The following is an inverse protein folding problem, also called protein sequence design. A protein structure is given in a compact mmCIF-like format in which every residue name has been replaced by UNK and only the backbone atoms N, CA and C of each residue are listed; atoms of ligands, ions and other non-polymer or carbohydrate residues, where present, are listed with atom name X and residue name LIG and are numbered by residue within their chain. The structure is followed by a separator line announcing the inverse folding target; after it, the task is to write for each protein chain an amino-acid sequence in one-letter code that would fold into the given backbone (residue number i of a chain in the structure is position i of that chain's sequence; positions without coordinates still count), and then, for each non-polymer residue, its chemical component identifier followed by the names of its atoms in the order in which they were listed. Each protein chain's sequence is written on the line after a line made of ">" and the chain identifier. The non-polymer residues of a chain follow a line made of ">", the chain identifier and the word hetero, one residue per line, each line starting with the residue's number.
data_IF_251014248094
#
_entry.id   IF_251014248094
#
_cell.length_a   1.000
_cell.length_b   1.000
_cell.length_c   1.000
_cell.angle_alpha   90.00
_cell.angle_beta   90.00
_cell.angle_gamma   90.00
#
_symmetry.space_group_name_H-M   'P 1'
#
loop_
_entity.id
_entity.type
_entity.pdbx_description
1 polymer ?
#
# COMPACT_ATOMS: atom_id res chain seq x y z
N UNK A 1 17.11 -17.02 -10.00
CA UNK A 1 16.60 -15.78 -9.22
C UNK A 1 17.13 -14.69 -9.65
N UNK A 2 18.92 -14.26 -9.42
CA UNK A 2 19.68 -12.92 -9.61
C UNK A 2 19.42 -12.58 -10.84
N UNK A 3 19.66 -13.01 -11.90
CA UNK A 3 19.36 -12.00 -13.17
C UNK A 3 18.63 -11.40 -13.56
N UNK A 4 17.30 -11.79 -12.26
CA UNK A 4 15.99 -11.32 -13.18
C UNK A 4 15.70 -10.06 -12.25
N UNK A 5 16.63 -10.21 -11.04
CA UNK A 5 16.25 -9.04 -9.68
C UNK A 5 17.36 -7.76 -10.36
N UNK A 6 18.27 -8.16 -10.79
CA UNK A 6 19.47 -7.48 -11.61
C UNK A 6 18.78 -6.65 -12.72
N UNK A 7 17.99 -7.52 -13.46
CA UNK A 7 17.53 -6.86 -14.44
C UNK A 7 16.16 -5.51 -13.94
N UNK A 8 15.60 -5.98 -12.96
CA UNK A 8 14.66 -5.06 -12.75
C UNK A 8 15.25 -4.08 -12.32
N UNK A 9 16.03 -4.37 -11.03
CA UNK A 9 17.13 -2.53 -10.60
C UNK A 9 17.63 -2.06 -11.81
N UNK A 10 17.68 -1.94 -12.64
CA UNK A 10 18.33 -1.50 -13.83
C UNK A 10 17.57 -0.40 -14.00
N UNK A 11 16.30 -0.67 -14.31
CA UNK A 11 14.85 0.61 -14.15
C UNK A 11 14.67 1.53 -12.93
N UNK A 12 15.07 0.96 -11.69
CA UNK A 12 14.75 1.79 -10.45
C UNK A 12 15.24 3.09 -10.27
N UNK A 13 15.98 3.59 -11.29
CA UNK A 13 16.76 5.02 -11.71
C UNK A 13 15.59 6.06 -11.64
N UNK A 14 14.13 5.82 -12.87
CA UNK A 14 13.61 6.46 -12.72
C UNK A 14 12.16 6.64 -11.33
N UNK A 15 12.38 5.90 -10.29
CA UNK A 15 11.91 5.68 -9.30
C UNK A 15 12.63 6.69 -8.16
N UNK A 16 14.19 6.44 -8.38
CA UNK A 16 15.03 7.44 -7.69
C UNK A 16 15.01 8.67 -7.66
N UNK A 17 14.47 9.34 -9.02
CA UNK A 17 15.24 10.44 -9.49
C UNK A 17 13.80 11.31 -8.99
N UNK A 18 12.71 10.64 -7.86
CA UNK A 18 12.07 11.83 -7.15
C UNK A 18 12.61 11.83 -5.74
N UNK A 19 12.89 12.77 -5.20
CA UNK A 19 13.71 13.20 -4.41
C UNK A 19 13.07 12.79 -2.86
N UNK A 20 11.84 12.44 -2.75
CA UNK A 20 11.00 11.71 -1.75
C UNK A 20 10.73 10.44 -1.29
N UNK A 21 11.76 9.32 -2.25
CA UNK A 21 11.39 8.35 -2.33
C UNK A 21 12.79 7.74 -2.75
N UNK A 22 13.66 6.50 -2.75
CA UNK A 22 14.82 5.74 -2.76
C UNK A 22 14.39 4.20 -2.55
N UNK A 23 14.91 3.54 -3.79
CA UNK A 23 14.85 1.87 -3.73
C UNK A 23 16.24 1.31 -3.96
N UNK A 24 16.73 0.58 -3.26
CA UNK A 24 18.08 -0.32 -3.05
C UNK A 24 17.80 -2.06 -3.08
N UNK A 25 19.11 -2.46 -4.07
CA UNK A 25 18.82 -4.36 -3.70
C UNK A 25 20.11 -4.58 -3.25
N UNK A 26 19.76 -5.02 -2.05
CA UNK A 26 21.06 -6.06 -1.40
C UNK A 26 21.17 -7.13 -1.72
N UNK A 27 22.29 -7.59 -2.70
CA UNK A 27 22.34 -8.71 -3.03
C UNK A 27 22.51 -10.12 -2.67
N UNK A 28 23.62 -9.33 -1.22
CA UNK A 28 24.15 -10.85 -0.09
C UNK A 28 22.34 -11.13 0.52
N UNK A 29 21.50 -10.35 0.80
CA UNK A 29 20.32 -10.75 1.63
C UNK A 29 19.13 -11.09 0.68
N UNK A 30 19.88 -10.90 -0.85
CA UNK A 30 18.32 -11.21 -1.63
C UNK A 30 17.39 -9.98 -0.95
N UNK A 31 17.62 -8.77 -0.53
CA UNK A 31 16.29 -7.81 -0.02
C UNK A 31 16.07 -6.98 -1.04
N UNK A 32 15.26 -6.28 -0.86
CA UNK A 32 15.16 -4.56 -1.76
C UNK A 32 14.65 -3.96 -0.18
N UNK A 33 15.21 -2.51 -0.54
CA UNK A 33 14.78 -1.75 0.36
C UNK A 33 14.01 -0.12 -0.10
N UNK A 34 13.19 -0.01 0.06
CA UNK A 34 12.89 1.46 -0.61
C UNK A 34 12.07 2.05 0.78
N UNK A 35 12.97 3.16 0.98
CA UNK A 35 12.68 4.07 1.48
C UNK A 35 11.20 5.41 0.98
N UNK A 36 11.13 5.92 2.42
CA UNK A 36 9.69 6.72 1.23
C UNK A 36 9.82 7.95 2.35
N UNK A 37 10.04 9.13 2.07
CA UNK A 37 10.01 10.41 3.31
C UNK A 37 8.58 10.52 3.23
N UNK A 38 7.55 10.37 2.41
CA UNK A 38 6.22 10.53 3.25
C UNK A 38 5.75 9.61 2.25
N UNK A 39 4.63 8.66 2.19
CA UNK A 39 3.89 8.28 1.24
C UNK A 39 2.28 8.26 2.17
N UNK A 40 0.99 8.68 1.59
CA UNK A 40 -0.05 8.89 2.18
C UNK A 40 0.34 9.65 3.65
N UNK A 41 -0.23 9.12 5.17
CA UNK A 41 -0.18 9.55 5.76
C UNK A 41 1.12 9.07 6.59
N UNK A 42 1.84 8.56 6.10
CA UNK A 42 3.10 7.94 7.07
C UNK A 42 4.76 9.08 6.45
N UNK A 43 5.30 8.82 7.41
CA UNK A 43 6.62 9.78 7.30
C UNK A 43 7.64 8.93 7.92
N UNK A 44 8.98 9.22 6.79
CA UNK A 44 10.11 8.63 7.11
C UNK A 44 9.64 6.48 7.33
N UNK A 45 8.97 6.15 6.04
CA UNK A 45 8.57 4.55 5.73
C UNK A 45 9.74 4.23 5.07
N UNK A 46 10.26 2.47 5.80
CA UNK A 46 10.86 1.48 5.53
C UNK A 46 9.98 0.54 4.92
N UNK A 47 10.02 -0.14 3.37
CA UNK A 47 9.40 -1.04 3.04
C UNK A 47 10.88 -2.29 3.16
N UNK A 48 10.87 -3.52 3.41
CA UNK A 48 10.95 -4.27 3.22
C UNK A 48 11.40 -5.49 2.68
N UNK A 49 11.59 -5.74 1.72
CA UNK A 49 10.93 -6.89 0.50
C UNK A 49 11.99 -8.09 0.62
N UNK A 50 11.30 -8.91 0.86
CA UNK A 50 12.27 -10.33 1.16
C UNK A 50 12.04 -11.25 -0.36
N UNK A 51 13.11 -11.21 -1.14
CA UNK A 51 12.99 -12.34 -2.32
C UNK A 51 13.37 -13.50 -1.92
N UNK A 52 12.13 -14.51 -2.74
CA UNK A 52 12.22 -16.13 -2.25
C UNK A 52 12.80 -16.38 -3.56
N UNK A 53 13.98 -17.84 -3.05
CA UNK A 53 14.52 -19.04 -3.97
C UNK A 53 13.91 -18.80 -5.20
N UNK A 54 12.55 -19.05 -5.18
CA UNK A 54 12.10 -19.78 -6.30
C UNK A 54 11.40 -18.12 -7.38
N UNK A 55 11.72 -16.87 -6.76
CA UNK A 55 11.49 -15.76 -7.87
C UNK A 55 12.02 -15.99 -8.99
N UNK A 56 11.34 -15.47 -9.77
CA UNK A 56 9.60 -14.78 -9.84
C UNK A 56 8.44 -15.70 -10.24
N UNK A 57 8.26 -17.13 -9.46
CA UNK A 57 7.58 -18.20 -9.34
C UNK A 57 6.26 -17.96 -7.87
N UNK A 58 7.44 -17.62 -7.33
CA UNK A 58 6.80 -17.76 -6.10
C UNK A 58 7.00 -15.80 -5.61
N UNK A 59 6.08 -15.28 -4.88
CA UNK A 59 5.79 -13.66 -4.53
C UNK A 59 6.78 -13.76 -3.42
N UNK A 60 7.42 -12.32 -3.67
CA UNK A 60 7.96 -11.76 -2.33
C UNK A 60 7.59 -11.43 -1.38
N UNK A 61 7.96 -11.16 0.19
CA UNK A 61 7.26 -11.05 1.39
C UNK A 61 7.74 -9.52 1.87
N UNK A 62 6.93 -8.69 1.71
CA UNK A 62 6.80 -7.34 1.99
C UNK A 62 6.62 -6.91 3.57
N UNK A 63 7.53 -5.81 4.31
CA UNK A 63 7.71 -5.44 5.46
C UNK A 63 7.41 -3.97 5.57
N UNK A 64 6.80 -3.42 6.06
CA UNK A 64 6.75 -2.40 6.72
C UNK A 64 7.32 -1.68 7.99
N UNK A 65 8.08 -0.89 7.88
CA UNK A 65 9.20 0.05 9.34
C UNK A 65 8.31 1.46 8.85
N UNK A 66 8.03 2.12 10.37
CA UNK A 66 7.90 3.46 9.90
C UNK A 66 8.80 3.76 11.35
N UNK A 67 9.20 5.13 11.28
CA UNK A 67 9.96 6.01 12.71
C UNK A 67 9.55 5.61 13.89
N UNK A 68 8.25 5.16 14.27
CA UNK A 68 8.09 5.33 15.97
C UNK A 68 7.37 3.93 15.83
N UNK A 69 7.17 2.51 14.61
CA UNK A 69 6.74 1.44 15.06
C UNK A 69 7.63 0.20 14.37
N UNK A 70 8.09 -1.08 14.94
CA UNK A 70 8.18 -2.07 14.51
C UNK A 70 7.73 -2.58 13.35
N UNK A 71 9.26 -3.61 12.71
CA UNK A 71 8.51 -4.11 11.49
C UNK A 71 7.57 -5.08 11.48
N UNK A 72 6.53 -5.00 10.38
CA UNK A 72 5.08 -5.45 10.35
C UNK A 72 5.42 -6.21 9.39
N UNK A 73 4.47 -7.07 8.69
CA UNK A 73 4.34 -8.09 7.49
C UNK A 73 3.09 -6.77 6.75
N UNK A 74 3.28 -6.12 5.54
CA UNK A 74 2.13 -5.15 4.66
C UNK A 74 0.85 -6.03 4.70
N UNK A 75 0.30 -7.11 4.47
CA UNK A 75 -0.65 -7.55 4.86
C UNK A 75 -1.81 -7.15 5.86
N UNK A 76 -0.86 -7.12 7.08
CA UNK A 76 -1.29 -6.23 8.38
C UNK A 76 -2.20 -5.14 8.46
N UNK A 77 -1.53 -4.51 6.96
CA UNK A 77 -2.00 -2.84 6.82
C UNK A 77 -2.63 -2.96 6.40
N UNK A 78 -2.93 -3.98 5.41
CA UNK A 78 -4.29 -4.10 4.37
C UNK A 78 -5.61 -4.54 5.30
N UNK A 79 -5.41 -4.72 6.45
CA UNK A 79 -6.78 -5.04 7.27
C UNK A 79 -7.78 -3.99 7.68
N UNK A 80 -8.86 -3.41 7.53
CA UNK A 80 -9.97 -2.65 7.46
C UNK A 80 -10.88 -2.62 9.02
N UNK A 81 -11.09 -2.32 9.58
CA UNK A 81 -11.87 -2.22 10.58
C UNK A 81 -13.91 -2.20 9.63
N UNK A 82 -14.59 -3.09 10.59
CA UNK A 82 -16.15 -2.86 9.78
C UNK A 82 -16.60 -1.81 9.18
N UNK A 83 -16.10 -0.93 9.74
CA UNK A 83 -16.34 0.80 9.29
C UNK A 83 -15.71 1.15 7.58
N UNK A 84 -14.55 0.76 7.99
CA UNK A 84 -13.42 1.22 6.80
C UNK A 84 -13.84 -0.17 5.76
N UNK A 85 -14.57 -1.04 6.05
CA UNK A 85 -15.28 -1.95 5.06
C UNK A 85 -16.22 -1.83 4.42
N UNK A 86 -17.19 -1.30 5.48
CA UNK A 86 -18.49 -0.46 4.37
C UNK A 86 -18.37 0.65 3.28
N UNK A 87 -16.84 1.50 3.83
CA UNK A 87 -16.66 2.11 2.86
C UNK A 87 -15.88 2.01 1.90
N UNK A 88 -15.15 1.07 1.39
CA UNK A 88 -14.27 0.33 0.84
C UNK A 88 -15.29 -0.38 -0.19
N UNK A 89 -16.40 -1.29 0.22
CA UNK A 89 -17.87 -1.59 -0.68
C UNK A 89 -17.92 -0.34 -0.86
N UNK A 90 -18.61 0.57 -0.53
CA UNK A 90 -19.03 1.66 -1.84
C UNK A 90 -18.35 2.47 -2.47
N UNK A 91 -17.29 2.49 -2.48
CA UNK A 91 -15.61 3.18 -3.22
C UNK A 91 -15.74 1.74 -4.60
N UNK A 92 -15.70 0.78 -3.87
CA UNK A 92 -15.15 -0.12 -4.72
C UNK A 92 -16.39 -1.59 -4.47
N UNK A 93 -17.32 -1.68 -5.05
CA UNK A 93 -18.20 -2.61 -5.01
C UNK A 93 -17.76 -3.92 -4.95
N UNK A 94 -16.78 -4.31 -5.95
CA UNK A 94 -16.03 -5.72 -6.51
C UNK A 94 -15.05 -6.01 -5.48
N UNK A 95 -14.56 -4.71 -4.39
CA UNK A 95 -13.06 -5.44 -3.72
C UNK A 95 -13.75 -5.39 -1.99
N UNK A 96 -13.96 -6.93 -1.65
CA UNK A 96 -14.05 -7.07 -0.52
C UNK A 96 -13.37 -6.84 0.66
N UNK A 97 -12.03 -7.08 0.15
CA UNK A 97 -10.50 -6.69 1.54
C UNK A 97 -9.39 -6.38 0.34
N UNK A 98 -8.51 -5.30 0.75
CA UNK A 98 -7.32 -5.23 0.50
C UNK A 98 -6.38 -6.73 0.02
N UNK A 99 -6.12 -7.22 1.17
CA UNK A 99 -5.61 -8.48 1.35
C UNK A 99 -5.92 -9.30 0.32
N UNK A 100 -7.02 -9.32 -0.34
CA UNK A 100 -7.43 -10.39 -1.33
C UNK A 100 -7.33 -10.13 -2.72
N UNK A 101 -7.13 -9.01 -2.99
CA UNK A 101 -6.89 -8.32 -4.43
C UNK A 101 -5.47 -7.69 -4.68
N UNK A 102 -4.44 -7.81 -3.57
CA UNK A 102 -3.40 -7.66 -3.48
C UNK A 102 -2.54 -8.53 -4.11
N UNK A 103 -1.77 -8.08 -5.26
CA UNK A 103 -0.80 -8.67 -6.46
C UNK A 103 0.53 -9.80 -5.59
N UNK A 104 0.39 -9.77 -4.14
CA UNK A 104 1.11 -10.49 -3.07
C UNK A 104 0.26 -11.72 -2.98
N UNK A 105 -1.04 -11.72 -3.20
CA UNK A 105 -2.27 -13.17 -2.52
C UNK A 105 -1.57 -13.77 -3.75
N UNK A 106 -1.46 -14.91 -2.91
CA UNK A 106 -1.24 -16.33 -3.94
C UNK A 106 -1.45 -16.30 -4.85
N UNK A 107 -3.06 -16.52 -5.49
CA UNK A 107 -3.99 -16.19 -6.87
C UNK A 107 -3.43 -15.46 -7.78
N UNK A 108 -2.99 -14.26 -7.60
CA UNK A 108 -2.50 -13.33 -8.36
C UNK A 108 -1.13 -12.43 -8.76
N UNK A 109 -0.31 -13.10 -7.88
CA UNK A 109 1.10 -13.24 -7.83
C UNK A 109 1.37 -13.65 -9.39
N UNK A 110 2.18 -13.37 -10.69
CA UNK A 110 2.46 -14.45 -11.53
C UNK A 110 4.11 -13.58 -12.01
N UNK A 111 4.53 -14.66 -12.67
CA UNK A 111 6.30 -14.28 -12.78
C UNK A 111 6.39 -13.07 -14.22
N UNK A 112 4.80 -12.28 -14.74
CA UNK A 112 5.18 -11.13 -15.12
C UNK A 112 4.94 -10.14 -14.11
N UNK A 113 4.94 -10.12 -12.97
CA UNK A 113 5.00 -8.74 -11.88
C UNK A 113 6.38 -9.10 -12.00
N UNK A 114 6.70 -7.28 -11.41
CA UNK A 114 7.87 -7.21 -10.94
C UNK A 114 8.18 -6.24 -9.53
N UNK A 115 9.04 -5.90 -8.90
CA UNK A 115 9.48 -4.82 -7.58
C UNK A 115 8.80 -4.16 -7.66
N UNK A 116 8.35 -2.84 -9.37
CA UNK A 116 7.45 -1.47 -9.19
C UNK A 116 6.22 -1.79 -8.81
N UNK A 117 6.01 -3.33 -9.84
CA UNK A 117 4.21 -3.62 -9.85
C UNK A 117 3.72 -3.74 -8.36
N UNK A 118 4.67 -4.26 -7.16
CA UNK A 118 4.44 -4.12 -5.61
C UNK A 118 3.75 -2.85 -5.29
N UNK A 119 4.99 -2.11 -6.04
CA UNK A 119 5.10 -0.32 -5.73
C UNK A 119 4.12 0.30 -5.36
N UNK A 120 4.01 0.48 -6.46
CA UNK A 120 2.40 0.96 -6.95
C UNK A 120 1.46 0.56 -7.13
N UNK A 121 0.94 -0.97 -6.57
CA UNK A 121 -0.01 -1.40 -5.87
C UNK A 121 0.15 -0.58 -4.28
N UNK A 122 1.48 -0.84 -3.65
CA UNK A 122 1.54 -0.06 -2.00
C UNK A 122 1.01 1.23 -2.61
N UNK A 123 1.26 2.30 -3.30
CA UNK A 123 0.89 3.66 -3.39
C UNK A 123 -0.57 3.73 -3.36
N UNK A 124 -1.35 2.75 -4.36
CA UNK A 124 -2.84 2.91 -4.60
C UNK A 124 -3.28 2.42 -3.43
N UNK A 125 -2.84 1.22 -2.69
CA UNK A 125 -3.67 1.30 -1.53
C UNK A 125 -3.90 2.05 -0.35
N UNK A 126 -2.38 2.79 -0.04
CA UNK A 126 -2.50 3.49 1.05
C UNK A 126 -3.24 4.84 0.78
N UNK A 127 -3.14 4.95 -0.44
CA UNK A 127 -4.13 6.60 -0.97
C UNK A 127 -5.17 6.06 -0.59
N UNK A 128 -6.18 4.51 -1.08
CA UNK A 128 -7.20 4.21 -1.11
C UNK A 128 -7.46 3.91 0.48
N UNK A 129 -6.93 3.99 1.20
CA UNK A 129 -6.60 3.80 2.81
C UNK A 129 -6.88 5.16 3.20
N UNK A 130 -6.36 5.62 2.68
CA UNK A 130 -6.48 7.45 3.49
C UNK A 130 -7.62 8.14 3.68
N UNK A 131 -7.84 7.67 1.55
CA UNK A 131 -9.83 8.32 1.54
C UNK A 131 -10.66 7.23 2.44
N UNK A 132 -10.28 6.13 2.39
CA UNK A 132 -11.42 5.41 3.34
C UNK A 132 -11.07 6.25 4.78
N UNK A 133 -10.83 6.20 5.29
CA UNK A 133 -10.10 7.15 6.60
C UNK A 133 -10.73 8.61 6.97
N UNK A 134 -10.73 9.42 5.85
CA UNK A 134 -11.30 10.24 5.56
C UNK A 134 -12.50 10.48 5.71
N UNK A 135 -13.21 9.46 4.62
CA UNK A 135 -14.75 9.36 5.00
C UNK A 135 -15.56 8.56 6.77
N UNK A 136 -14.86 7.67 6.54
CA UNK A 136 -15.07 7.18 8.29
C UNK A 136 -15.01 8.34 9.46
N UNK A 137 -14.31 9.25 8.78
CA UNK A 137 -13.66 10.45 9.95
C UNK A 137 -14.98 10.97 9.53
N UNK A 138 -15.67 11.77 8.68
CA UNK A 138 -16.59 12.43 8.41
C UNK A 138 -17.88 12.11 8.93
N UNK A 139 -18.11 10.47 8.67
CA UNK A 139 -18.92 10.32 9.13
C UNK A 139 -19.12 10.00 10.47
N UNK A 140 -18.36 10.04 11.58
CA UNK A 140 -18.10 9.75 12.83
C UNK A 140 -18.81 11.22 13.41
N UNK A 141 -18.19 12.34 12.39
CA UNK A 141 -18.45 13.57 12.91
C UNK A 141 -19.58 13.80 12.33
N UNK A 142 -20.37 13.60 11.57
CA UNK A 142 -22.01 13.66 11.16
C UNK A 142 -22.37 13.23 12.24
N UNK A 143 -22.50 12.20 13.11
CA UNK A 143 -23.22 11.62 13.99
C UNK A 143 -23.11 12.34 15.05
N UNK A 144 -22.17 13.38 15.22
CA UNK A 144 -21.88 13.85 16.75
C UNK A 144 -21.92 15.36 16.32
N UNK A 145 -22.22 15.78 15.05
CA UNK A 145 -22.83 17.41 15.05
C UNK A 145 -24.06 17.49 13.99
N UNK A 146 -25.17 17.40 15.14
CA UNK A 146 -26.13 18.40 14.48
C UNK A 146 -26.83 19.28 13.43
N UNK A 147 -25.66 19.93 13.59
CA UNK A 147 -25.85 21.58 12.84
C UNK A 147 -25.63 21.49 11.18
N UNK A 148 -24.85 20.52 10.75
CA UNK A 148 -25.45 20.54 9.43
C UNK A 148 -26.50 19.92 8.66
N UNK A 149 -26.85 20.55 7.77
CA UNK A 149 -28.00 19.56 6.48
C UNK A 149 -27.59 18.57 6.09
N UNK A 150 -28.11 17.36 6.77
CA UNK A 150 -27.43 16.24 5.58
C UNK A 150 -27.54 15.80 4.10
N UNK A 151 -27.92 16.91 3.59
CA UNK A 151 -27.01 17.28 1.96
C UNK A 151 -26.16 17.70 1.58
N UNK A 152 -24.84 18.79 2.81
CA UNK A 152 -23.96 19.64 2.84
C UNK A 152 -23.05 18.16 3.29
N UNK A 153 -23.98 17.51 4.16
CA UNK A 153 -22.38 16.54 4.63
C UNK A 153 -22.65 15.23 3.53
N UNK A 154 -23.57 15.14 2.78
CA UNK A 154 -23.55 13.83 1.49
C UNK A 154 -22.51 14.58 0.30
N UNK A 155 -22.49 15.80 0.12
CA UNK A 155 -21.69 16.96 -0.57
C UNK A 155 -20.31 16.72 -0.33
N UNK A 156 -19.95 17.14 0.95
CA UNK A 156 -18.54 16.51 1.47
C UNK A 156 -17.99 15.12 1.39
N UNK A 157 -18.38 14.27 1.71
CA UNK A 157 -18.66 12.66 1.62
C UNK A 157 -18.23 12.39 0.18
N UNK A 158 -18.81 13.28 -0.92
CA UNK A 158 -18.71 12.90 -2.29
C UNK A 158 -17.45 13.17 -3.05
N UNK A 159 -16.59 14.82 -2.48
CA UNK A 159 -15.79 15.28 -2.60
C UNK A 159 -14.34 14.60 -2.01
N UNK A 160 -14.98 13.78 -0.86
CA UNK A 160 -13.30 12.97 -0.93
C UNK A 160 -13.26 11.16 -1.48
#
# INVERSE_FOLDING_TARGET
>A
MMRRLRNESKKWGEFNSKGDRQISLDLESNTVHIFYLNISNFKNVLFTIKVPGEYPFKAPKVFISTGAHEERHIMQLYKMTRLGQNELEILMPNMKCLCCFTILCNDKWGPMKNILDILKEIEYFLELRDRIRSRVTVRVFQRHESGLPAVLWNEIIKFI
#
